data_IF_697529005951
#
_entry.id   IF_697529005951
#
_cell.length_a   1.000
_cell.length_b   1.000
_cell.length_c   1.000
_cell.angle_alpha   90.00
_cell.angle_beta   90.00
_cell.angle_gamma   90.00
#
_symmetry.space_group_name_H-M   'P 1'
#
loop_
_entity.id
_entity.type
_entity.pdbx_description
1 polymer ?
#
# COMPACT_ATOMS: atom_id res chain seq x y z
N UNK A 1 23.42 -17.08 9.72
CA UNK A 1 21.67 -17.33 9.13
C UNK A 1 22.35 -16.69 7.94
N UNK A 2 21.93 -17.78 6.88
CA UNK A 2 21.49 -17.17 5.27
C UNK A 2 20.31 -16.72 5.09
N UNK A 3 20.58 -15.18 5.11
CA UNK A 3 19.69 -14.23 4.64
C UNK A 3 18.87 -14.72 3.08
N UNK A 4 17.99 -15.35 3.18
CA UNK A 4 16.83 -15.88 2.07
C UNK A 4 16.76 -14.85 1.11
N UNK A 5 16.81 -13.58 1.34
CA UNK A 5 17.22 -12.61 -0.19
C UNK A 5 18.21 -13.05 -0.75
N UNK A 6 19.38 -13.17 0.02
CA UNK A 6 20.69 -13.44 -0.90
C UNK A 6 20.91 -14.57 -1.89
N UNK A 7 19.70 -15.44 -1.76
CA UNK A 7 19.73 -16.63 -2.55
C UNK A 7 18.08 -16.60 -3.61
N UNK A 8 17.31 -15.52 -3.62
CA UNK A 8 16.75 -15.22 -3.96
C UNK A 8 16.39 -14.67 -5.54
N UNK A 9 15.24 -15.05 -6.27
CA UNK A 9 15.34 -14.56 -8.01
C UNK A 9 13.97 -14.18 -7.43
N UNK A 10 14.19 -12.61 -7.51
CA UNK A 10 12.39 -11.83 -7.39
C UNK A 10 11.68 -11.87 -8.97
N UNK A 11 10.77 -11.32 -8.60
CA UNK A 11 9.68 -11.06 -9.54
C UNK A 11 8.57 -10.23 -9.23
N UNK A 12 8.99 -8.81 -9.82
CA UNK A 12 8.28 -7.82 -9.72
C UNK A 12 6.54 -8.29 -10.28
N UNK A 13 5.55 -7.76 -9.71
CA UNK A 13 4.15 -7.79 -10.49
C UNK A 13 3.89 -6.63 -9.41
N UNK A 14 3.21 -5.58 -10.62
CA UNK A 14 2.35 -4.34 -10.53
C UNK A 14 1.16 -4.85 -10.47
N UNK A 15 0.07 -4.93 -9.30
CA UNK A 15 -0.93 -5.73 -9.36
C UNK A 15 -2.21 -5.40 -10.22
N UNK A 16 -2.30 -3.39 -10.03
CA UNK A 16 -3.21 -2.99 -10.84
C UNK A 16 -3.29 -3.04 -12.46
N UNK A 17 -2.05 -3.05 -12.80
CA UNK A 17 -1.54 -3.31 -14.31
C UNK A 17 -1.70 -4.80 -14.75
N UNK A 18 -0.82 -5.63 -13.88
CA UNK A 18 -0.85 -7.34 -14.04
C UNK A 18 -2.23 -7.79 -14.53
N UNK A 19 -3.03 -7.34 -13.64
CA UNK A 19 -4.84 -7.88 -13.40
C UNK A 19 -5.43 -7.07 -14.73
N UNK A 20 -4.86 -5.89 -15.18
CA UNK A 20 -5.92 -5.38 -16.25
C UNK A 20 -7.07 -4.66 -15.33
N UNK A 21 -6.78 -4.09 -13.87
CA UNK A 21 -8.34 -3.46 -13.33
C UNK A 21 -8.45 -2.30 -13.62
N UNK A 22 -9.47 -1.45 -13.75
CA UNK A 22 -9.78 -0.03 -13.45
C UNK A 22 -8.46 0.56 -13.25
N UNK A 23 -8.24 2.07 -13.74
CA UNK A 23 -7.07 2.59 -13.38
C UNK A 23 -7.53 3.75 -12.22
N UNK A 24 -8.76 3.95 -12.40
CA UNK A 24 -9.87 4.36 -11.22
C UNK A 24 -10.38 3.23 -10.75
N UNK A 25 -10.58 3.66 -9.09
CA UNK A 25 -11.30 2.50 -8.04
C UNK A 25 -12.80 2.77 -8.56
N UNK A 26 -13.08 1.72 -8.87
CA UNK A 26 -14.91 1.89 -9.27
C UNK A 26 -15.94 1.35 -7.91
N UNK A 27 -15.06 0.77 -6.89
CA UNK A 27 -15.38 0.54 -6.02
C UNK A 27 -16.31 -1.18 -5.90
N UNK A 28 -16.39 -1.74 -6.76
CA UNK A 28 -16.34 -3.04 -7.45
C UNK A 28 -15.50 -3.90 -6.68
N UNK A 29 -15.90 -4.83 -6.06
CA UNK A 29 -14.71 -6.09 -5.57
C UNK A 29 -14.88 -7.07 -6.21
N UNK A 30 -13.39 -7.13 -7.16
CA UNK A 30 -13.46 -8.43 -8.32
C UNK A 30 -12.07 -9.06 -7.86
N UNK A 31 -11.91 -10.36 -7.47
CA UNK A 31 -10.79 -10.99 -7.40
C UNK A 31 -10.06 -11.19 -8.40
N UNK A 32 -9.43 -10.00 -8.76
CA UNK A 32 -8.53 -10.21 -10.43
C UNK A 32 -7.04 -10.54 -9.76
N UNK A 33 -6.97 -10.38 -9.09
CA UNK A 33 -5.17 -11.03 -8.29
C UNK A 33 -5.20 -12.40 -8.16
N UNK A 34 -6.45 -13.33 -8.29
CA UNK A 34 -6.37 -14.67 -8.30
C UNK A 34 -5.50 -15.26 -9.23
N UNK A 35 -5.51 -14.46 -10.40
CA UNK A 35 -4.80 -14.44 -12.16
C UNK A 35 -2.82 -14.92 -11.74
N UNK A 36 -2.24 -14.94 -10.75
CA UNK A 36 -1.14 -14.93 -9.99
C UNK A 36 -0.99 -16.90 -9.85
N UNK A 37 -2.01 -17.14 -9.02
CA UNK A 37 -2.05 -18.52 -9.29
C UNK A 37 -1.87 -19.29 -10.60
N UNK A 38 -2.15 -18.72 -11.44
CA UNK A 38 -2.07 -19.73 -12.46
C UNK A 38 -1.20 -19.23 -13.16
N UNK A 39 0.12 -18.44 -12.78
CA UNK A 39 0.97 -18.09 -13.03
C UNK A 39 2.31 -18.63 -12.22
N UNK A 40 2.05 -19.63 -11.19
CA UNK A 40 3.04 -20.30 -10.67
C UNK A 40 3.67 -21.38 -11.22
N UNK A 41 3.60 -21.78 -12.09
CA UNK A 41 4.36 -23.02 -13.16
C UNK A 41 5.33 -22.05 -13.82
N UNK A 42 4.85 -20.72 -14.37
CA UNK A 42 6.05 -20.03 -15.60
C UNK A 42 6.95 -19.48 -14.36
N UNK A 43 6.00 -18.98 -13.23
CA UNK A 43 7.39 -18.37 -12.28
C UNK A 43 8.10 -19.49 -11.86
N UNK A 44 7.68 -20.73 -11.44
CA UNK A 44 8.74 -21.91 -10.81
C UNK A 44 9.79 -22.28 -12.27
N UNK A 45 9.38 -22.13 -13.87
CA UNK A 45 10.08 -22.22 -14.87
C UNK A 45 11.36 -21.37 -14.79
N UNK A 46 10.70 -20.21 -14.21
CA UNK A 46 12.12 -19.43 -14.23
C UNK A 46 13.32 -19.55 -13.03
N UNK A 47 13.30 -20.58 -12.23
CA UNK A 47 13.46 -20.27 -10.88
C UNK A 47 13.24 -18.95 -9.61
N UNK A 48 12.12 -18.59 -10.26
CA UNK A 48 11.50 -17.34 -8.96
C UNK A 48 11.26 -18.21 -8.07
N UNK A 49 11.81 -18.00 -6.84
CA UNK A 49 11.39 -18.16 -5.35
C UNK A 49 10.91 -16.74 -4.69
N UNK A 50 10.83 -15.98 -5.08
CA UNK A 50 10.17 -14.44 -4.69
C UNK A 50 9.17 -13.91 -5.41
N UNK A 51 8.35 -13.20 -4.78
CA UNK A 51 7.44 -12.07 -5.57
C UNK A 51 7.62 -11.17 -4.23
N UNK A 52 7.88 -9.47 -5.52
CA UNK A 52 7.64 -8.67 -4.84
C UNK A 52 5.92 -8.48 -5.13
N UNK A 53 5.28 -8.08 -4.67
CA UNK A 53 4.10 -7.23 -4.81
C UNK A 53 4.35 -5.32 -4.80
N UNK A 54 3.94 -4.80 -6.00
CA UNK A 54 3.76 -3.18 -6.16
C UNK A 54 2.23 -3.23 -4.97
N UNK A 55 1.84 -1.91 -4.67
CA UNK A 55 0.43 -1.99 -3.83
C UNK A 55 -0.44 -2.69 -4.07
N UNK A 56 -0.49 -3.24 -3.29
CA UNK A 56 -2.01 -4.25 -3.09
C UNK A 56 -3.33 -3.42 -2.20
N UNK A 57 -2.77 -2.60 -1.32
CA UNK A 57 -3.93 -2.08 -0.35
C UNK A 57 -4.72 -1.12 -1.13
N UNK A 58 -6.05 -0.89 -0.65
CA UNK A 58 -6.71 -0.06 -1.28
C UNK A 58 -6.39 1.31 -1.22
N UNK A 59 -6.95 2.03 -2.54
CA UNK A 59 -6.40 3.45 -3.63
C UNK A 59 -7.30 3.61 -3.88
N UNK A 60 -6.94 4.99 -4.70
CA UNK A 60 -8.15 5.32 -5.57
C UNK A 60 -7.68 5.53 -6.83
N UNK A 61 -6.63 5.71 -7.00
CA UNK A 61 -6.51 5.68 -8.78
C UNK A 61 -4.86 4.08 -8.89
N UNK A 62 -3.51 4.29 -7.99
CA UNK A 62 -2.65 3.62 -8.81
C UNK A 62 -2.01 3.03 -8.01
N UNK A 63 -2.35 3.09 -6.39
CA UNK A 63 -1.33 1.83 -5.65
C UNK A 63 -0.88 2.51 -4.67
N UNK A 64 0.31 3.77 -4.97
CA UNK A 64 0.96 4.33 -3.96
C UNK A 64 0.01 5.73 -3.84
N UNK A 65 -1.29 5.81 -4.13
CA UNK A 65 -1.78 6.72 -3.37
C UNK A 65 -2.97 5.69 -2.49
N UNK A 66 -2.27 4.99 -0.62
CA UNK A 66 -2.77 4.14 -0.29
C UNK A 66 -4.31 4.86 0.66
N UNK A 67 -5.59 4.63 0.35
CA UNK A 67 -6.72 5.05 1.16
C UNK A 67 -6.89 3.84 2.65
N UNK A 68 -6.52 2.86 2.82
CA UNK A 68 -6.37 1.88 3.78
C UNK A 68 -5.26 1.02 4.00
N UNK A 69 -4.41 1.05 5.06
CA UNK A 69 -3.30 0.08 4.31
C UNK A 69 -4.00 -1.61 5.11
N UNK A 70 -4.63 -1.50 6.16
CA UNK A 70 -5.46 -3.12 6.37
C UNK A 70 -6.69 -3.89 5.20
N UNK A 71 -6.67 -2.92 4.25
CA UNK A 71 -8.15 -3.46 3.27
C UNK A 71 -7.45 -3.41 1.97
N UNK A 72 -6.88 -4.74 1.34
CA UNK A 72 -6.86 -5.29 0.04
C UNK A 72 -7.64 -4.51 -0.73
N UNK A 73 -7.15 -3.75 -2.08
CA UNK A 73 -7.68 -3.08 -2.65
C UNK A 73 -9.09 -4.04 -3.64
N UNK A 74 -10.34 -3.88 -4.13
CA UNK A 74 -11.46 -3.95 -4.11
C UNK A 74 -11.35 -4.68 -5.35
N UNK A 75 -10.80 -3.74 -6.52
CA UNK A 75 -10.42 -4.08 -7.78
C UNK A 75 -9.30 -5.09 -7.99
N UNK A 76 -8.99 -5.78 -6.83
CA UNK A 76 -7.63 -6.95 -6.55
C UNK A 76 -8.45 -7.93 -6.41
N UNK A 77 -9.31 -8.00 -5.27
CA UNK A 77 -9.92 -8.99 -4.40
C UNK A 77 -10.27 -8.38 -2.90
N UNK A 78 -10.21 -9.84 -2.25
CA UNK A 78 -10.29 -9.43 -0.87
C UNK A 78 -9.25 -9.85 0.21
N UNK A 79 -9.48 -9.29 1.94
CA UNK A 79 -7.80 -9.83 2.25
C UNK A 79 -7.89 -11.62 2.35
N UNK A 80 -9.47 -12.13 2.37
CA UNK A 80 -9.26 -13.37 2.39
C UNK A 80 -8.99 -14.05 1.04
N UNK A 81 -8.99 -13.55 -0.27
CA UNK A 81 -8.60 -14.19 -1.42
C UNK A 81 -6.80 -13.50 -1.46
N UNK A 82 -6.87 -12.37 -1.09
CA UNK A 82 -5.26 -12.41 -0.68
C UNK A 82 -4.42 -13.24 -0.23
N UNK A 83 -5.09 -13.52 1.19
CA UNK A 83 -4.25 -14.61 1.87
C UNK A 83 -4.10 -15.98 1.27
N UNK A 84 -5.66 -16.56 0.56
CA UNK A 84 -5.38 -17.45 -0.01
C UNK A 84 -4.24 -17.52 -0.85
N UNK A 85 -3.99 -16.64 -1.80
CA UNK A 85 -2.79 -16.35 -3.11
C UNK A 85 -1.30 -16.53 -2.07
N UNK A 86 -1.56 -16.03 -0.98
CA UNK A 86 -0.02 -15.86 0.05
C UNK A 86 0.14 -17.28 -0.34
N UNK A 87 -0.92 -17.87 0.62
CA UNK A 87 -0.63 -19.60 1.02
C UNK A 87 -0.44 -20.35 -0.13
N UNK A 88 -1.03 -20.14 -1.25
CA UNK A 88 -0.51 -21.11 -2.44
C UNK A 88 0.67 -20.45 -3.12
N UNK A 89 1.51 -19.25 -3.03
CA UNK A 89 2.86 -19.18 -3.14
C UNK A 89 3.49 -19.38 -2.21
N UNK A 90 3.16 -19.59 -1.04
CA UNK A 90 3.93 -20.45 -0.09
C UNK A 90 4.24 -21.74 -0.14
N UNK A 91 3.39 -22.77 -0.41
CA UNK A 91 3.38 -24.17 -1.09
C UNK A 91 4.04 -24.32 -2.12
N UNK A 92 4.29 -23.93 -2.79
CA UNK A 92 4.86 -23.68 -4.35
C UNK A 92 6.67 -23.42 -3.72
N UNK A 93 7.35 -22.36 -2.45
CA UNK A 93 8.11 -22.69 -2.26
C UNK A 93 8.51 -20.90 -2.28
N UNK A 94 7.20 -20.23 -2.92
CA UNK A 94 7.43 -18.43 -3.10
C UNK A 94 7.45 -17.65 -2.30
N UNK A 95 8.17 -17.47 -1.51
CA UNK A 95 8.17 -16.28 -0.89
C UNK A 95 7.11 -14.66 -1.07
N UNK A 96 6.74 -13.89 -0.17
CA UNK A 96 6.02 -12.95 -0.35
C UNK A 96 6.27 -11.79 -0.10
N UNK A 97 7.33 -10.34 -0.69
CA UNK A 97 7.84 -9.31 -0.19
C UNK A 97 6.18 -8.32 -0.47
N UNK A 98 5.92 -7.37 0.17
CA UNK A 98 5.09 -6.27 -0.15
C UNK A 98 5.50 -4.96 -0.37
N UNK A 99 4.75 -4.23 -1.17
CA UNK A 99 5.25 -2.81 -1.38
C UNK A 99 4.84 -1.70 0.17
N UNK A 100 5.68 -1.13 1.08
CA UNK A 100 5.68 -0.27 2.49
C UNK A 100 5.24 1.12 1.37
N UNK A 101 4.24 1.75 1.39
CA UNK A 101 4.16 3.05 0.85
C UNK A 101 4.02 4.08 2.10
N UNK A 102 5.41 4.55 2.97
CA UNK A 102 5.00 4.56 4.27
C UNK A 102 5.45 6.14 4.13
N UNK A 103 6.06 7.31 3.23
CA UNK A 103 5.98 8.21 3.17
C UNK A 103 4.51 9.03 3.16
N UNK A 104 3.64 8.50 2.34
CA UNK A 104 2.80 8.98 1.87
C UNK A 104 1.43 8.52 1.93
N UNK A 105 0.27 8.96 1.31
CA UNK A 105 -1.27 8.33 0.97
C UNK A 105 -1.87 9.03 0.22
N UNK A 106 -2.84 8.70 -0.03
CA UNK A 106 -3.99 9.18 -0.51
C UNK A 106 -4.74 10.14 -0.15
N UNK A 107 -5.70 10.56 -1.55
CA UNK A 107 -6.12 12.05 -0.07
C UNK A 107 -7.93 11.82 0.38
N UNK A 108 -7.78 10.37 -0.02
CA UNK A 108 -9.19 9.17 0.32
C UNK A 108 -8.53 9.01 1.72
N UNK A 109 -7.33 8.86 1.97
CA UNK A 109 -7.09 8.05 3.41
C UNK A 109 -8.09 8.78 4.62
N UNK A 110 -8.73 7.80 5.36
CA UNK A 110 -9.48 8.05 6.27
C UNK A 110 -9.29 9.02 7.50
N UNK A 111 -8.14 9.15 7.90
CA UNK A 111 -7.53 10.19 8.04
C UNK A 111 -7.53 11.46 8.24
N UNK A 112 -6.67 11.74 6.12
CA UNK A 112 -7.10 12.77 5.27
C UNK A 112 -8.44 13.54 5.54
N UNK A 113 -8.94 12.26 5.15
CA UNK A 113 -10.78 12.69 4.93
C UNK A 113 -11.14 13.61 5.91
N UNK A 114 -10.96 13.01 7.27
CA UNK A 114 -11.27 13.66 8.86
C UNK A 114 -10.76 15.10 8.75
N UNK A 115 -9.61 15.39 7.88
CA UNK A 115 -9.11 16.44 8.58
C UNK A 115 -9.67 17.32 7.82
N UNK A 116 -10.15 16.89 5.96
CA UNK A 116 -10.83 17.60 5.05
C UNK A 116 -12.58 18.21 5.54
N UNK A 117 -12.88 16.87 6.39
CA UNK A 117 -14.32 17.62 6.85
C UNK A 117 -14.18 18.44 8.23
N UNK A 118 -13.55 18.10 8.85
CA UNK A 118 -13.44 18.83 10.55
C UNK A 118 -12.51 19.62 10.33
N UNK A 119 -11.98 20.27 9.44
CA UNK A 119 -10.71 21.08 9.43
C UNK A 119 -9.41 21.26 11.02
N UNK A 120 -9.46 22.44 11.59
CA UNK A 120 -8.60 22.20 12.61
C UNK A 120 -8.80 21.23 13.68
N UNK A 121 -10.80 21.34 14.08
CA UNK A 121 -11.01 20.28 14.89
C UNK A 121 -10.55 19.31 14.63
N UNK A 122 -10.01 18.21 13.69
CA UNK A 122 -9.95 17.18 13.20
C UNK A 122 -8.55 16.84 14.49
N UNK A 123 -8.57 15.65 14.87
CA UNK A 123 -7.70 14.80 16.11
C UNK A 123 -6.10 14.26 15.07
N UNK A 124 -6.64 14.55 13.72
CA UNK A 124 -5.46 13.93 12.88
C UNK A 124 -4.52 14.94 12.15
N UNK A 125 -5.08 16.02 12.63
CA UNK A 125 -4.20 17.16 11.60
C UNK A 125 -2.27 17.31 11.84
N UNK A 126 -2.20 16.71 13.11
CA UNK A 126 -0.85 15.76 13.53
C UNK A 126 -0.04 15.13 12.77
N UNK A 127 -1.11 14.55 11.62
CA UNK A 127 -0.65 12.63 11.29
C UNK A 127 0.23 13.50 9.74
N UNK A 128 0.04 14.73 9.12
CA UNK A 128 0.46 15.02 8.31
C UNK A 128 1.10 16.35 7.89
N UNK A 129 2.41 16.32 6.82
CA UNK A 129 3.21 17.04 6.98
C UNK A 129 2.73 18.82 6.43
N UNK A 130 3.04 19.71 7.55
CA UNK A 130 3.39 21.11 7.12
C UNK A 130 1.57 21.64 6.87
N UNK A 131 0.79 21.07 7.52
CA UNK A 131 -0.63 21.18 7.13
C UNK A 131 -0.80 22.41 8.03
N UNK A 132 -1.39 23.58 7.21
CA UNK A 132 -1.51 24.71 7.60
C UNK A 132 -2.92 25.59 7.23
N UNK A 133 -3.98 25.88 8.23
CA UNK A 133 -5.05 26.18 7.91
C UNK A 133 -5.22 27.69 7.70
N UNK A 134 -4.30 28.64 7.46
CA UNK A 134 -4.13 29.76 6.75
C UNK A 134 -3.50 29.62 4.82
N UNK A 135 -3.62 28.28 5.07
CA UNK A 135 -3.14 28.47 3.55
C UNK A 135 -4.03 27.68 2.54
N UNK A 136 -4.46 27.48 1.39
CA UNK A 136 -5.11 26.69 0.17
C UNK A 136 -4.15 25.76 -0.14
N UNK A 137 -5.09 24.31 -0.51
CA UNK A 137 -4.49 23.41 -1.34
C UNK A 137 -5.08 23.66 -3.13
N UNK A 138 -3.81 23.00 -4.05
CA UNK A 138 -4.48 23.67 -5.24
C UNK A 138 -5.97 22.73 -6.01
N UNK A 139 -6.72 21.44 -4.52
CA UNK A 139 -7.70 21.53 -4.75
C UNK A 139 -8.61 22.04 -4.24
N UNK A 140 -8.32 22.95 -3.98
CA UNK A 140 -9.61 23.76 -3.18
C UNK A 140 -9.73 23.70 -1.64
N UNK A 141 -9.05 22.72 -1.39
CA UNK A 141 -8.98 22.91 0.41
C UNK A 141 -8.89 24.23 0.81
N UNK A 142 -9.52 24.09 2.36
CA UNK A 142 -9.25 25.76 2.91
C UNK A 142 -8.02 25.50 4.05
N UNK A 143 -6.72 24.89 3.65
CA UNK A 143 -5.62 24.10 4.22
C UNK A 143 -4.52 24.13 2.85
N UNK A 144 -3.41 24.09 3.71
CA UNK A 144 -2.31 23.93 2.58
C UNK A 144 -1.62 22.70 2.97
N UNK A 145 -0.76 21.77 2.61
CA UNK A 145 -0.28 20.51 3.45
C UNK A 145 0.84 20.11 2.20
N UNK A 146 1.88 19.38 3.22
CA UNK A 146 2.98 19.30 2.11
C UNK A 146 2.84 17.35 1.12
N UNK A 147 2.97 17.13 -0.09
CA UNK A 147 2.73 16.59 -1.09
C UNK A 147 4.17 16.17 -1.31
N UNK A 148 3.93 14.72 -1.46
CA UNK A 148 5.35 14.16 -1.81
C UNK A 148 6.05 14.89 -3.18
N UNK A 149 7.44 15.41 -3.48
CA UNK A 149 7.58 15.87 -4.63
C UNK A 149 6.89 16.80 -4.87
N UNK A 150 5.97 17.88 -3.85
CA UNK A 150 5.41 18.55 -4.87
C UNK A 150 3.36 18.22 -5.38
N UNK A 151 3.74 16.34 -5.29
CA UNK A 151 2.43 15.65 -5.76
C UNK A 151 1.54 15.75 -4.49
N UNK A 152 -0.06 16.76 -4.71
CA UNK A 152 -0.92 17.20 -3.69
C UNK A 152 -2.05 15.98 -3.66
N UNK A 153 -1.97 15.34 -4.53
CA UNK A 153 -2.44 13.92 -4.51
C UNK A 153 -1.40 12.78 -3.72
N UNK A 154 -0.66 12.52 -3.30
CA UNK A 154 -0.13 12.15 -2.37
C UNK A 154 0.68 12.82 -1.05
N UNK A 155 -0.47 13.00 0.03
CA UNK A 155 -0.18 13.06 0.93
C UNK A 155 0.76 13.08 2.10
N UNK A 156 2.07 13.90 2.34
CA UNK A 156 3.00 13.55 3.58
C UNK A 156 2.23 12.89 4.64
N UNK A 157 2.61 12.10 5.16
CA UNK A 157 2.66 11.40 6.42
C UNK A 157 3.80 12.30 7.30
N UNK A 158 3.30 12.34 8.65
CA UNK A 158 4.46 12.86 9.32
C UNK A 158 5.20 11.57 10.66
N UNK A 159 5.76 10.82 9.87
CA UNK A 159 6.54 9.89 10.48
C UNK A 159 7.63 10.20 11.71
N UNK A 160 7.55 11.37 12.62
CA UNK A 160 7.47 11.70 13.44
C UNK A 160 6.55 11.89 14.83
N UNK A 161 5.10 11.50 13.99
CA UNK A 161 4.36 11.85 15.11
C UNK A 161 3.98 10.11 15.67
N UNK A 162 4.28 9.61 16.97
CA UNK A 162 4.23 8.23 17.59
C UNK A 162 2.65 7.18 17.02
N UNK A 163 1.59 8.37 17.14
CA UNK A 163 0.66 7.68 15.90
C UNK A 163 0.71 7.26 14.83
N UNK A 164 1.46 8.12 14.16
CA UNK A 164 1.10 7.36 13.01
C UNK A 164 2.23 6.36 12.60
N UNK A 165 3.28 6.76 12.95
CA UNK A 165 4.07 5.38 13.32
C UNK A 165 3.51 3.97 14.03
N UNK A 166 3.02 4.10 15.05
CA UNK A 166 2.26 2.99 15.62
C UNK A 166 1.19 1.97 14.77
N UNK A 167 -0.03 2.97 13.82
CA UNK A 167 -0.51 2.62 13.36
C UNK A 167 0.28 1.93 11.71
N UNK A 168 1.18 2.41 11.53
CA UNK A 168 1.29 1.54 10.26
C UNK A 168 2.72 0.54 10.74
N UNK A 169 3.18 0.62 11.48
CA UNK A 169 3.53 -0.90 12.23
C UNK A 169 2.41 -1.69 12.76
N UNK A 170 1.87 -1.26 13.30
CA UNK A 170 0.10 -2.10 13.71
C UNK A 170 -0.07 -2.74 12.43
N UNK A 171 -0.40 -2.02 11.05
CA UNK A 171 -1.00 -2.52 9.99
C UNK A 171 -0.01 -3.54 9.51
N UNK A 172 1.64 -2.94 9.89
CA UNK A 172 2.57 -4.46 9.26
C UNK A 172 2.80 -5.69 10.25
N UNK A 173 2.10 -5.32 10.76
CA UNK A 173 1.95 -6.80 12.20
C UNK A 173 0.53 -7.07 11.53
N UNK A 174 -0.21 -6.47 11.35
CA UNK A 174 -1.64 -7.51 10.87
C UNK A 174 -1.01 -8.57 9.26
N UNK A 175 0.04 -7.38 8.63
CA UNK A 175 0.00 -8.38 7.19
C UNK A 175 0.97 -9.69 7.65
N UNK A 176 1.78 -9.53 8.44
CA UNK A 176 2.63 -10.35 9.05
C UNK A 176 1.49 -11.19 9.42
N UNK A 177 1.01 -11.13 10.52
CA UNK A 177 -0.02 -12.39 11.33
C UNK A 177 -1.03 -12.86 10.11
N UNK A 178 -1.91 -12.08 9.25
CA UNK A 178 -2.94 -12.54 8.34
C UNK A 178 -2.46 -13.09 7.16
N UNK A 179 -1.32 -12.73 6.81
CA UNK A 179 -0.88 -12.74 4.88
C UNK A 179 -0.06 -13.43 5.10
N UNK A 180 0.93 -13.70 6.51
CA UNK A 180 2.26 -14.28 6.50
C UNK A 180 3.44 -13.65 5.56
N UNK A 181 3.10 -12.62 5.23
CA UNK A 181 4.40 -11.73 4.28
C UNK A 181 6.19 -12.17 4.49
N UNK A 182 6.82 -12.24 3.51
CA UNK A 182 8.29 -12.65 4.63
C UNK A 182 9.08 -11.25 4.14
N UNK A 183 8.63 -10.41 3.43
CA UNK A 183 9.57 -9.16 3.37
C UNK A 183 8.79 -7.82 3.03
N UNK A 184 9.79 -6.79 3.09
CA UNK A 184 8.63 -5.44 2.77
C UNK A 184 9.73 -4.77 1.83
N UNK A 185 9.04 -4.18 0.75
CA UNK A 185 9.75 -3.27 -0.12
C UNK A 185 9.67 -1.36 0.61
N UNK A 186 10.50 -0.60 0.86
CA UNK A 186 10.21 0.39 1.37
C UNK A 186 10.01 1.50 -0.19
N UNK A 187 8.76 1.65 -0.16
CA UNK A 187 8.69 3.03 -1.43
C UNK A 187 9.07 4.21 -0.56
N UNK A 188 10.01 5.21 -1.50
CA UNK A 188 10.22 6.56 -1.44
C UNK A 188 10.71 6.87 -0.10
N UNK A 189 12.23 5.38 0.21
CA UNK A 189 13.14 5.26 1.54
C UNK A 189 14.04 6.33 2.06
N UNK A 190 14.73 7.15 0.46
CA UNK A 190 15.08 8.07 0.60
C UNK A 190 14.03 9.37 1.53
N UNK A 191 12.77 9.95 1.14
CA UNK A 191 11.78 10.39 1.40
C UNK A 191 11.45 10.40 3.61
N UNK A 192 12.20 9.35 3.83
CA UNK A 192 10.99 8.91 4.90
C UNK A 192 12.51 9.74 6.49
#
# INVERSE_FOLDING_TARGET
MSYWVNESVFYHIYPIGFCGAPRVNDGETVCRLDKVIDWIPHLKSMSVNAIYFGPVFKSTVHGYDTDDYRVIDNRLGTNESFKHICDELHKNGIKVVLDGVFNHVGRNFWAFKDVRENGNSSQYCGWFQNLNFGGKSPYGDSFSYEGWHGYYDLVKLNLRNPDVTNYLLDSVGMWMDEFKIDGLRLDAADCV
#
